data_IF_844567372456
#
_entry.id   IF_844567372456
#
_cell.length_a   1.000
_cell.length_b   1.000
_cell.length_c   1.000
_cell.angle_alpha   90.00
_cell.angle_beta   90.00
_cell.angle_gamma   90.00
#
_symmetry.space_group_name_H-M   'P 1'
#
loop_
_entity.id
_entity.type
_entity.pdbx_description
1 polymer ?
#
# COMPACT_ATOMS: atom_id res chain seq x y z
N UNK A 1 26.33 27.85 -8.65
CA UNK A 1 25.36 27.89 -8.28
C UNK A 1 24.39 27.68 -9.52
N UNK A 2 25.26 28.13 -10.77
CA UNK A 2 24.36 27.71 -12.05
C UNK A 2 23.82 26.59 -12.64
N UNK A 3 24.97 25.51 -12.30
CA UNK A 3 24.77 24.26 -12.46
C UNK A 3 23.14 23.22 -11.42
N UNK A 4 23.41 23.55 -10.47
CA UNK A 4 21.79 23.59 -9.57
C UNK A 4 21.04 24.15 -10.33
N UNK A 5 21.17 25.35 -10.57
CA UNK A 5 19.75 25.71 -11.15
C UNK A 5 19.39 25.25 -12.48
N UNK A 6 20.18 24.94 -13.47
CA UNK A 6 19.96 24.05 -14.40
C UNK A 6 19.58 22.54 -14.65
N UNK A 7 19.99 21.82 -13.37
CA UNK A 7 19.31 20.68 -13.07
C UNK A 7 17.83 20.38 -12.40
N UNK A 8 17.57 21.93 -12.02
CA UNK A 8 16.38 21.81 -11.13
C UNK A 8 15.02 22.38 -11.75
N UNK A 9 15.69 23.29 -12.55
CA UNK A 9 14.15 23.77 -14.07
C UNK A 9 13.47 22.81 -14.42
N UNK A 10 14.41 21.51 -14.98
CA UNK A 10 13.54 20.45 -15.52
C UNK A 10 12.37 19.39 -14.62
N UNK A 11 12.95 19.63 -13.03
CA UNK A 11 12.22 19.16 -12.45
C UNK A 11 11.05 20.24 -12.04
N UNK A 12 11.18 21.45 -11.95
CA UNK A 12 9.85 22.34 -11.42
C UNK A 12 8.93 22.39 -12.98
N UNK A 13 9.54 22.29 -14.02
CA UNK A 13 8.64 21.30 -15.22
C UNK A 13 7.66 20.33 -15.27
N UNK A 14 8.71 19.65 -14.62
CA UNK A 14 7.75 18.71 -14.35
C UNK A 14 6.86 18.30 -13.57
N UNK A 15 7.15 18.80 -12.26
CA UNK A 15 5.94 18.86 -11.46
C UNK A 15 4.85 19.56 -11.61
N UNK A 16 5.23 20.91 -12.38
CA UNK A 16 3.96 21.70 -12.79
C UNK A 16 3.59 21.06 -14.07
N UNK A 17 4.03 20.40 -14.64
CA UNK A 17 3.29 19.29 -15.72
C UNK A 17 2.31 17.76 -14.98
N UNK A 18 2.99 17.64 -13.88
CA UNK A 18 2.19 16.24 -12.98
C UNK A 18 0.86 17.30 -12.39
N UNK A 19 0.94 18.09 -11.99
CA UNK A 19 0.00 18.89 -11.20
C UNK A 19 -0.96 19.28 -12.57
N UNK A 20 -0.64 19.79 -13.18
CA UNK A 20 -2.14 19.70 -14.09
C UNK A 20 -2.42 18.35 -14.79
N UNK A 21 -2.19 17.68 -15.19
CA UNK A 21 -2.58 16.03 -15.49
C UNK A 21 -2.98 15.43 -14.26
N UNK A 22 -2.59 15.75 -12.92
CA UNK A 22 -3.30 14.93 -12.01
C UNK A 22 -5.22 15.95 -11.82
N UNK A 23 -4.85 17.05 -12.52
CA UNK A 23 -6.30 18.22 -12.21
C UNK A 23 -7.19 17.81 -13.39
N UNK A 24 -6.61 16.89 -14.39
CA UNK A 24 -7.36 16.19 -15.43
C UNK A 24 -7.86 14.88 -15.17
N UNK A 25 -6.97 14.20 -14.29
CA UNK A 25 -7.65 12.84 -14.12
C UNK A 25 -9.25 12.91 -13.26
N UNK A 26 -9.60 12.17 -13.67
CA UNK A 26 -11.36 11.88 -13.08
C UNK A 26 -10.83 11.19 -11.58
N UNK A 27 -11.39 12.12 -10.82
CA UNK A 27 -11.53 11.52 -8.79
C UNK A 27 -12.29 10.98 -8.91
N UNK A 28 -12.25 9.87 -8.29
CA UNK A 28 -13.69 8.71 -7.83
C UNK A 28 -13.96 9.33 -6.92
N UNK A 29 -15.33 9.10 -7.57
CA UNK A 29 -16.76 9.22 -6.28
C UNK A 29 -16.72 9.11 -5.25
N UNK A 30 -17.17 9.79 -3.92
CA UNK A 30 -17.50 9.01 -2.64
C UNK A 30 -17.63 7.46 -2.67
N UNK A 31 -18.62 7.20 -4.08
CA UNK A 31 -19.59 5.77 -3.67
C UNK A 31 -18.35 5.00 -3.93
N UNK A 32 -17.71 5.01 -4.99
CA UNK A 32 -16.80 4.66 -5.77
C UNK A 32 -15.58 4.18 -4.79
N UNK A 33 -15.12 5.52 -4.19
CA UNK A 33 -14.36 4.81 -3.07
C UNK A 33 -14.64 4.66 -2.22
N UNK A 34 -15.69 4.20 -1.93
CA UNK A 34 -16.32 3.54 -0.20
C UNK A 34 -16.49 1.85 -1.04
N UNK A 35 -16.96 1.55 -2.18
CA UNK A 35 -16.84 0.26 -2.67
C UNK A 35 -15.88 -0.36 -2.90
N UNK A 36 -14.38 0.50 -3.19
CA UNK A 36 -13.31 -0.43 -3.30
C UNK A 36 -12.78 -0.35 -2.21
N UNK A 37 -12.51 0.86 -0.72
CA UNK A 37 -12.50 0.41 0.51
C UNK A 37 -12.67 -1.00 0.92
N UNK A 38 -13.98 -0.66 1.08
CA UNK A 38 -15.14 -2.01 1.47
C UNK A 38 -14.30 -3.30 0.76
N UNK A 39 -14.80 -3.37 -0.28
CA UNK A 39 -13.98 -4.76 -0.84
C UNK A 39 -12.47 -4.97 -0.47
N UNK A 40 -11.49 -3.86 -0.50
CA UNK A 40 -9.96 -4.48 0.17
C UNK A 40 -9.87 -4.11 1.69
N UNK A 41 -10.87 -3.82 2.42
CA UNK A 41 -10.62 -4.35 4.03
C UNK A 41 -11.16 -5.51 3.88
N UNK A 42 -12.40 -6.10 3.19
CA UNK A 42 -12.78 -7.53 3.94
C UNK A 42 -11.36 -8.29 3.51
N UNK A 43 -10.46 -8.58 2.28
CA UNK A 43 -9.56 -9.18 1.87
C UNK A 43 -8.39 -9.04 2.75
N UNK A 44 -8.20 -7.79 3.38
CA UNK A 44 -7.49 -7.66 4.62
C UNK A 44 -7.97 -8.14 5.47
N UNK A 45 -9.12 -8.25 5.91
CA UNK A 45 -9.84 -8.99 7.25
C UNK A 45 -9.25 -10.76 6.79
N UNK A 46 -9.71 -11.10 5.80
CA UNK A 46 -9.04 -12.61 5.23
C UNK A 46 -7.88 -13.01 5.41
N UNK A 47 -7.09 -11.91 4.81
CA UNK A 47 -5.67 -12.69 4.75
C UNK A 47 -5.21 -12.07 6.25
N UNK A 48 -5.64 -11.62 7.03
CA UNK A 48 -5.27 -11.37 8.32
C UNK A 48 -5.25 -12.45 9.23
N UNK A 49 -6.88 -12.96 9.35
CA UNK A 49 -7.35 -13.91 10.18
C UNK A 49 -6.42 -15.27 10.18
N UNK A 50 -6.46 -15.77 8.15
CA UNK A 50 -5.81 -16.69 7.66
C UNK A 50 -3.79 -16.97 8.35
N UNK A 51 -3.28 -15.62 8.58
CA UNK A 51 -1.91 -15.64 9.14
C UNK A 51 -1.92 -15.71 10.54
N UNK A 52 -3.25 -15.41 11.11
CA UNK A 52 -3.06 -15.37 12.68
C UNK A 52 -3.42 -16.45 12.99
N UNK A 53 -4.69 -17.36 12.28
CA UNK A 53 -4.70 -18.95 12.70
C UNK A 53 -3.67 -19.49 12.46
N UNK A 54 -2.93 -19.51 11.14
CA UNK A 54 -1.75 -19.98 11.09
C UNK A 54 -0.53 -20.47 11.51
N UNK A 55 -0.06 -19.01 12.17
CA UNK A 55 0.72 -18.71 13.71
C UNK A 55 0.33 -18.97 14.31
N UNK A 56 -1.05 -18.93 14.92
CA UNK A 56 -1.35 -19.39 16.26
C UNK A 56 -1.43 -21.06 16.90
N UNK A 57 -1.51 -21.62 15.42
CA UNK A 57 -1.34 -23.69 15.28
C UNK A 57 0.30 -24.14 15.67
N UNK A 58 0.85 -22.58 14.68
CA UNK A 58 2.49 -23.17 14.28
C UNK A 58 3.33 -23.01 15.70
N UNK A 59 3.29 -21.84 17.03
CA UNK A 59 3.44 -21.96 17.85
C UNK A 59 3.89 -23.17 19.09
N UNK A 60 2.42 -23.76 19.19
CA UNK A 60 2.47 -24.97 19.96
C UNK A 60 3.46 -26.41 19.46
N UNK A 61 2.73 -26.33 18.30
CA UNK A 61 4.15 -27.58 17.75
C UNK A 61 5.03 -27.43 17.36
N UNK A 62 5.85 -26.22 16.84
CA UNK A 62 7.06 -26.15 17.13
C UNK A 62 7.56 -26.54 18.48
N UNK A 63 7.02 -25.68 19.51
CA UNK A 63 7.34 -26.11 21.12
C UNK A 63 7.21 -27.63 21.47
N UNK A 64 6.25 -28.59 20.80
CA UNK A 64 6.42 -29.94 21.36
C UNK A 64 7.33 -30.30 20.39
N UNK A 65 7.59 -30.48 19.65
CA UNK A 65 8.42 -31.17 17.72
C UNK A 65 9.80 -30.38 18.98
N UNK A 66 10.26 -29.45 18.98
CA UNK A 66 11.67 -29.45 19.73
C UNK A 66 11.65 -30.22 20.84
N UNK A 67 10.80 -29.87 21.92
CA UNK A 67 11.39 -30.34 23.01
C UNK A 67 11.34 -32.34 22.91
N UNK A 68 10.78 -32.88 21.61
CA UNK A 68 11.04 -34.43 21.39
C UNK A 68 12.05 -34.64 21.04
N UNK A 69 13.17 -33.83 20.46
CA UNK A 69 14.46 -34.22 20.30
C UNK A 69 15.53 -33.64 21.47
#
# INVERSE_FOLDING_TARGET
MDAIYSAFDPLRDFARDGVRFLKRCQKPDRQEFTKVACRTALGFVVMGLVGYVVKAVFIPVNSIILSST
#
